data_IF_939268850396
#
_entry.id   IF_939268850396
#
_cell.length_a   1.000
_cell.length_b   1.000
_cell.length_c   1.000
_cell.angle_alpha   90.00
_cell.angle_beta   90.00
_cell.angle_gamma   90.00
#
_symmetry.space_group_name_H-M   'P 1'
#
loop_
_entity.id
_entity.type
_entity.pdbx_description
1 polymer ?
#
# COMPACT_ATOMS: atom_id res chain seq x y z
N UNK A 1 38.78 -11.03 33.41
CA UNK A 1 39.72 -10.31 32.79
C UNK A 1 40.69 -9.41 33.95
N UNK A 2 40.37 -8.79 35.14
CA UNK A 2 40.65 -7.92 35.59
C UNK A 2 42.48 -8.60 36.15
N UNK A 3 42.35 -9.86 36.62
CA UNK A 3 43.25 -10.80 36.68
C UNK A 3 44.68 -10.79 35.74
N UNK A 4 44.29 -10.69 34.45
CA UNK A 4 45.11 -11.21 33.25
C UNK A 4 45.65 -9.49 32.86
N UNK A 5 44.93 -8.56 33.26
CA UNK A 5 45.22 -7.28 33.15
C UNK A 5 46.70 -7.00 34.02
N UNK A 6 46.25 -6.83 35.51
CA UNK A 6 47.23 -6.59 36.43
C UNK A 6 48.50 -7.69 36.25
N UNK A 7 48.18 -8.92 36.22
CA UNK A 7 49.34 -9.75 35.42
C UNK A 7 49.96 -9.00 34.62
N UNK A 8 50.28 -8.10 33.69
CA UNK A 8 50.10 -7.60 32.28
C UNK A 8 51.00 -6.49 32.96
N UNK A 9 50.46 -5.72 33.71
CA UNK A 9 50.76 -4.24 34.31
C UNK A 9 52.12 -4.63 35.15
N UNK A 10 51.93 -6.13 35.90
CA UNK A 10 52.35 -5.98 37.04
C UNK A 10 54.33 -6.88 36.18
N UNK A 11 53.98 -7.34 35.34
CA UNK A 11 55.22 -8.59 34.26
C UNK A 11 55.70 -7.04 33.51
N UNK A 12 54.92 -6.26 32.95
CA UNK A 12 55.41 -4.90 32.06
C UNK A 12 56.60 -3.90 33.12
N UNK A 13 55.98 -4.20 34.27
CA UNK A 13 56.86 -3.16 35.16
C UNK A 13 57.81 -3.43 35.81
N UNK A 14 58.36 -5.16 36.77
CA UNK A 14 58.66 -5.77 36.93
C UNK A 14 60.08 -6.77 36.44
N UNK A 15 59.43 -7.14 35.05
CA UNK A 15 60.57 -8.13 34.21
C UNK A 15 61.56 -7.11 33.68
N UNK A 16 61.39 -5.70 33.13
CA UNK A 16 62.46 -5.18 32.65
C UNK A 16 63.07 -4.86 33.64
N UNK A 17 62.86 -4.56 34.61
CA UNK A 17 63.62 -4.01 36.07
C UNK A 17 64.76 -5.16 36.32
N UNK A 18 63.94 -6.47 36.51
CA UNK A 18 64.62 -7.78 36.68
C UNK A 18 65.90 -8.30 35.64
N UNK A 19 65.55 -7.77 34.60
CA UNK A 19 66.46 -8.25 33.65
C UNK A 19 67.33 -7.78 33.00
N UNK A 20 67.39 -5.94 33.51
CA UNK A 20 68.29 -5.41 33.48
C UNK A 20 69.33 -5.05 34.09
N UNK A 21 68.78 -5.73 35.67
CA UNK A 21 69.77 -5.56 36.76
C UNK A 21 70.05 -6.56 36.90
N UNK A 22 70.26 -8.04 36.16
CA UNK A 22 70.63 -9.43 36.86
C UNK A 22 70.97 -9.86 35.47
N UNK A 23 71.12 -9.54 34.52
CA UNK A 23 71.80 -9.94 33.06
C UNK A 23 72.22 -8.73 32.44
N UNK A 24 72.42 -7.24 32.82
CA UNK A 24 72.95 -6.34 32.18
C UNK A 24 72.52 -5.96 30.66
N UNK A 25 71.70 -6.66 30.67
CA UNK A 25 71.49 -6.92 29.03
C UNK A 25 70.03 -5.42 28.75
N UNK A 26 70.83 -4.36 28.32
CA UNK A 26 69.52 -3.28 28.21
C UNK A 26 68.58 -3.51 27.49
N UNK A 27 68.78 -3.62 25.52
CA UNK A 27 67.80 -4.85 24.75
C UNK A 27 67.08 -5.44 25.05
N UNK A 28 67.39 -6.18 26.04
CA UNK A 28 66.30 -7.26 25.98
C UNK A 28 64.86 -7.10 27.34
N UNK A 29 65.79 -6.10 28.00
CA UNK A 29 65.00 -5.27 28.92
C UNK A 29 63.50 -4.43 28.15
N UNK A 30 64.06 -3.40 27.18
CA UNK A 30 63.66 -3.09 26.34
C UNK A 30 62.54 -3.66 25.52
N UNK A 31 62.69 -4.97 25.23
CA UNK A 31 61.82 -5.70 24.58
C UNK A 31 60.54 -6.03 25.20
N UNK A 32 60.74 -6.91 26.21
CA UNK A 32 59.92 -6.89 27.24
C UNK A 32 59.20 -6.45 28.05
N UNK A 33 59.52 -4.50 28.08
CA UNK A 33 58.74 -4.15 28.27
C UNK A 33 57.83 -3.50 27.23
N UNK A 34 58.21 -3.61 26.12
CA UNK A 34 57.58 -3.40 24.65
C UNK A 34 56.46 -4.42 24.69
N UNK A 35 56.42 -5.72 24.93
CA UNK A 35 56.36 -6.70 24.85
C UNK A 35 54.44 -6.67 26.03
N UNK A 36 54.99 -6.90 27.13
CA UNK A 36 54.34 -6.72 28.44
C UNK A 36 53.32 -5.07 28.08
N UNK A 37 53.31 -3.99 27.32
CA UNK A 37 52.62 -2.53 27.07
C UNK A 37 51.42 -3.42 25.75
N UNK A 38 52.49 -4.04 24.51
CA UNK A 38 51.52 -4.45 23.72
C UNK A 38 50.24 -5.61 24.53
N UNK A 39 50.87 -6.52 25.24
CA UNK A 39 49.35 -7.47 25.80
C UNK A 39 48.45 -6.73 26.66
N UNK A 40 49.03 -5.41 27.41
CA UNK A 40 48.10 -4.28 28.21
C UNK A 40 47.53 -4.28 27.57
N UNK A 41 47.99 -3.24 26.55
CA UNK A 41 47.04 -2.90 25.48
C UNK A 41 45.69 -3.52 24.88
N UNK A 42 46.52 -4.89 23.77
CA UNK A 42 45.73 -5.70 23.60
C UNK A 42 44.37 -6.28 24.59
N UNK A 43 44.90 -6.17 25.60
CA UNK A 43 43.30 -6.84 26.86
C UNK A 43 43.06 -5.86 26.40
N UNK A 44 43.03 -4.38 26.63
CA UNK A 44 42.00 -3.40 26.82
C UNK A 44 41.25 -3.14 24.95
N UNK A 45 41.51 -3.20 23.88
CA UNK A 45 40.62 -3.14 22.76
C UNK A 45 39.70 -3.60 22.89
N UNK A 46 38.87 -4.71 23.19
CA UNK A 46 37.79 -5.20 23.16
C UNK A 46 36.95 -4.06 24.09
N UNK A 47 37.52 -3.69 25.09
CA UNK A 47 36.64 -2.09 25.70
C UNK A 47 36.76 -1.29 25.17
N UNK A 48 37.48 -0.59 24.63
CA UNK A 48 37.55 0.77 23.33
C UNK A 48 36.95 0.05 22.34
N UNK A 49 36.25 -1.35 21.70
CA UNK A 49 35.86 -1.28 20.68
C UNK A 49 34.60 -1.11 21.44
N UNK A 50 33.83 -2.01 22.23
CA UNK A 50 32.49 -1.53 22.78
C UNK A 50 31.69 -0.21 22.77
N UNK A 51 32.90 0.90 23.50
CA UNK A 51 32.65 2.07 23.38
C UNK A 51 32.86 3.03 22.32
N UNK A 52 33.25 2.40 21.27
CA UNK A 52 33.41 2.71 19.48
C UNK A 52 32.09 2.76 18.96
N UNK A 53 31.83 0.96 19.49
CA UNK A 53 30.41 0.76 18.46
C UNK A 53 29.42 0.97 19.05
N UNK A 54 29.45 1.45 20.42
CA UNK A 54 27.77 1.99 21.35
C UNK A 54 27.40 2.96 20.72
N UNK A 55 28.20 4.33 20.87
CA UNK A 55 27.81 5.76 19.81
C UNK A 55 27.37 5.23 18.25
N UNK A 56 27.96 4.47 17.68
CA UNK A 56 27.71 4.14 16.09
C UNK A 56 26.39 3.44 16.08
N UNK A 57 26.36 2.24 17.03
CA UNK A 57 25.32 1.64 17.01
C UNK A 57 23.94 2.45 17.07
N UNK A 58 23.96 3.10 18.71
CA UNK A 58 23.10 4.05 18.66
C UNK A 58 22.32 4.99 17.36
N UNK A 59 23.36 5.97 16.72
CA UNK A 59 23.21 6.76 16.11
C UNK A 59 22.94 5.52 14.93
N UNK A 60 23.04 4.32 14.20
CA UNK A 60 22.26 3.62 13.60
C UNK A 60 20.87 2.72 13.40
N UNK A 61 20.58 2.92 14.50
CA UNK A 61 19.31 2.84 15.58
C UNK A 61 18.36 3.97 15.23
N UNK A 62 18.71 5.22 15.52
CA UNK A 62 18.46 6.47 15.04
C UNK A 62 17.93 6.87 13.83
N UNK A 63 19.05 6.63 13.11
CA UNK A 63 18.91 6.43 11.12
C UNK A 63 17.95 5.45 10.82
N UNK A 64 17.93 4.44 11.63
CA UNK A 64 16.76 3.08 10.95
C UNK A 64 15.14 3.79 11.22
N UNK A 65 15.54 4.34 12.73
CA UNK A 65 14.05 4.97 13.04
C UNK A 65 13.57 5.82 12.36
N UNK A 66 14.25 6.85 12.35
CA UNK A 66 14.19 7.60 11.37
C UNK A 66 13.22 7.69 10.07
N UNK A 67 14.28 6.48 8.91
CA UNK A 67 14.03 6.23 7.53
C UNK A 67 12.83 5.22 8.12
N UNK A 68 12.48 4.64 9.25
CA UNK A 68 10.97 3.91 9.20
C UNK A 68 10.14 4.90 9.40
N UNK A 69 9.88 6.03 10.15
CA UNK A 69 8.99 7.06 10.34
C UNK A 69 8.69 7.87 8.41
N UNK A 70 10.13 8.03 8.09
CA UNK A 70 9.73 8.47 6.72
C UNK A 70 9.15 7.58 5.74
N UNK A 71 9.59 6.52 5.38
CA UNK A 71 8.83 5.41 5.16
C UNK A 71 7.43 5.01 5.11
N UNK A 72 6.76 5.02 6.33
CA UNK A 72 5.50 5.35 7.08
C UNK A 72 4.99 6.63 6.46
N UNK A 73 5.42 7.86 6.34
CA UNK A 73 5.04 9.37 6.07
C UNK A 73 4.46 9.10 4.24
N UNK A 74 6.16 8.36 3.36
CA UNK A 74 5.78 8.15 2.17
C UNK A 74 4.40 7.23 1.81
N UNK A 75 4.52 6.33 2.50
CA UNK A 75 3.13 5.21 2.60
C UNK A 75 1.65 6.41 2.27
N UNK A 76 1.83 6.84 3.50
CA UNK A 76 0.27 7.27 3.62
C UNK A 76 -0.02 8.79 2.16
N UNK A 77 1.19 9.23 2.33
CA UNK A 77 1.18 10.18 1.11
C UNK A 77 0.76 9.38 -0.62
N UNK A 78 1.26 8.03 -0.97
CA UNK A 78 0.99 7.12 -1.79
C UNK A 78 -0.16 6.38 -1.75
N UNK A 79 -1.41 6.66 -0.45
CA UNK A 79 -1.95 6.01 -0.34
C UNK A 79 -3.39 7.22 -0.54
N UNK A 80 -3.27 8.09 0.21
CA UNK A 80 -3.50 9.67 0.04
C UNK A 80 -4.10 10.26 -1.87
N UNK A 81 -3.16 9.97 -2.01
CA UNK A 81 -2.84 10.34 -3.91
C UNK A 81 -3.53 9.27 -4.63
N UNK A 82 -3.26 7.82 -4.32
CA UNK A 82 -4.11 6.71 -4.87
C UNK A 82 -5.15 7.20 -5.06
N UNK A 83 -6.17 7.27 -3.87
CA UNK A 83 -7.25 7.72 -3.72
C UNK A 83 -7.71 8.84 -4.47
N UNK A 84 -7.30 9.90 -4.22
CA UNK A 84 -7.53 10.88 -5.16
C UNK A 84 -7.45 10.61 -6.66
N UNK A 85 -6.03 9.62 -7.25
CA UNK A 85 -6.27 9.17 -8.47
C UNK A 85 -6.95 8.67 -8.87
N UNK A 86 -7.56 7.30 -8.21
CA UNK A 86 -8.52 6.45 -8.82
C UNK A 86 -9.93 7.66 -8.66
N UNK A 87 -10.20 8.29 -7.59
CA UNK A 87 -11.55 9.01 -7.73
C UNK A 87 -11.75 9.82 -8.75
N UNK A 88 -10.36 10.82 -10.07
CA UNK A 88 -10.04 11.68 -10.80
C UNK A 88 -10.48 10.35 -12.18
N UNK A 89 -10.00 9.10 -11.90
CA UNK A 89 -9.99 8.35 -13.04
C UNK A 89 -11.75 7.81 -12.88
N UNK A 90 -12.16 7.75 -11.93
CA UNK A 90 -13.56 7.25 -12.00
C UNK A 90 -14.69 8.51 -12.59
N UNK A 91 -14.28 9.51 -11.79
CA UNK A 91 -14.96 10.62 -12.05
C UNK A 91 -14.79 11.24 -13.69
N UNK A 92 -13.24 10.65 -14.25
CA UNK A 92 -13.33 10.82 -15.83
C UNK A 92 -13.94 9.92 -16.45
N UNK A 93 -15.21 9.27 -16.30
CA UNK A 93 -15.43 8.69 -16.92
C UNK A 93 -16.66 8.75 -17.57
N UNK A 94 -17.32 10.13 -16.71
CA UNK A 94 -18.04 10.84 -17.64
C UNK A 94 -18.01 11.69 -18.28
N UNK A 95 -16.50 11.73 -19.13
CA UNK A 95 -16.19 12.97 -19.75
C UNK A 95 -15.53 12.43 -21.06
N UNK A 96 -15.28 11.07 -21.30
CA UNK A 96 -14.91 10.55 -22.04
C UNK A 96 -13.34 10.18 -22.09
N UNK A 97 -12.81 9.48 -23.57
CA UNK A 97 -11.58 9.69 -23.32
C UNK A 97 -10.31 8.39 -23.17
N UNK A 98 -10.85 7.84 -22.26
CA UNK A 98 -10.12 6.18 -21.67
C UNK A 98 -11.19 5.28 -21.86
N UNK A 99 -10.81 4.41 -22.16
CA UNK A 99 -11.94 3.17 -22.78
C UNK A 99 -12.25 2.41 -20.91
N UNK A 100 -13.09 1.63 -20.48
CA UNK A 100 -13.07 0.95 -19.33
C UNK A 100 -12.10 0.67 -18.76
N UNK A 101 -12.00 -0.83 -19.77
CA UNK A 101 -10.44 -1.72 -19.75
C UNK A 101 -9.67 -0.98 -19.16
N UNK A 102 -9.12 0.44 -19.51
CA UNK A 102 -7.74 1.40 -19.54
C UNK A 102 -7.79 1.34 -18.23
N UNK A 103 -9.17 1.71 -17.54
CA UNK A 103 -9.08 1.99 -16.06
C UNK A 103 -9.73 1.06 -15.35
N UNK A 104 -9.84 0.01 -15.31
CA UNK A 104 -9.50 -1.16 -14.38
C UNK A 104 -8.14 -1.90 -14.57
N UNK A 105 -7.73 -1.45 -15.79
CA UNK A 105 -6.35 -1.73 -15.87
C UNK A 105 -5.14 -0.96 -14.85
N UNK A 106 -5.24 0.51 -15.00
CA UNK A 106 -5.12 1.62 -13.98
C UNK A 106 -4.98 1.32 -12.50
N UNK A 107 -6.31 0.81 -12.53
CA UNK A 107 -6.74 0.52 -11.29
C UNK A 107 -5.74 -0.91 -10.28
N UNK A 108 -6.40 -1.56 -10.96
CA UNK A 108 -5.03 -2.79 -10.70
C UNK A 108 -4.30 -2.69 -10.39
N UNK A 109 -2.94 -2.20 -10.62
CA UNK A 109 -1.83 -1.47 -11.24
C UNK A 109 -1.98 -0.35 -9.89
N UNK A 110 -2.49 -0.09 -9.64
CA UNK A 110 -2.16 0.83 -8.35
C UNK A 110 -2.35 0.41 -7.08
N UNK A 111 -3.76 -0.68 -6.71
CA UNK A 111 -3.94 -1.03 -5.54
C UNK A 111 -2.56 -2.65 -6.01
N UNK A 112 -2.06 -2.80 -6.90
CA UNK A 112 -0.96 -3.99 -6.44
C UNK A 112 -0.12 -2.95 -5.97
N UNK A 113 0.44 -1.76 -6.60
CA UNK A 113 1.54 -1.03 -6.43
C UNK A 113 1.35 -0.73 -4.35
N UNK A 114 0.21 -0.44 -3.96
CA UNK A 114 -0.15 -0.16 -2.50
C UNK A 114 0.32 -1.34 -1.76
N UNK A 115 -0.10 -2.15 -2.41
CA UNK A 115 -0.11 -3.61 -1.74
C UNK A 115 1.91 -4.00 -1.78
N UNK A 116 2.41 -3.73 -2.48
CA UNK A 116 3.60 -4.41 -2.60
C UNK A 116 5.05 -3.40 -1.77
N UNK A 117 4.13 -2.00 -1.79
CA UNK A 117 4.29 -0.90 -0.68
C UNK A 117 4.27 -1.46 1.00
N UNK A 118 3.42 -2.32 1.39
CA UNK A 118 2.49 -3.11 2.20
C UNK A 118 1.67 -2.42 2.33
N UNK A 119 0.73 -1.78 2.08
CA UNK A 119 -0.82 -1.18 2.22
C UNK A 119 -1.79 -2.25 3.01
N UNK A 120 -1.94 -1.92 4.09
CA UNK A 120 -3.36 -2.94 4.93
C UNK A 120 -4.61 -2.88 4.66
N UNK A 121 -5.07 -4.01 5.16
CA UNK A 121 -7.04 -3.83 4.31
C UNK A 121 -7.58 -2.72 4.19
N UNK A 122 -7.27 -2.00 5.82
CA UNK A 122 -7.87 -0.97 5.85
C UNK A 122 -7.73 0.56 4.87
N UNK A 123 -6.41 0.52 4.73
CA UNK A 123 -5.69 1.51 3.49
C UNK A 123 -6.32 1.12 2.09
N UNK A 124 -6.38 0.21 1.79
CA UNK A 124 -6.79 -0.64 0.59
C UNK A 124 -8.27 -0.12 0.99
N UNK A 125 -9.11 -0.26 1.44
CA UNK A 125 -10.90 0.13 1.82
C UNK A 125 -10.91 1.56 1.26
N UNK A 126 -10.01 2.14 2.24
CA UNK A 126 -10.04 3.75 1.79
C UNK A 126 -9.86 4.45 0.33
N UNK A 127 -8.91 3.98 -0.01
CA UNK A 127 -8.34 3.99 -1.53
C UNK A 127 -9.76 3.48 -2.49
N UNK A 128 -10.33 2.23 -2.17
CA UNK A 128 -11.05 1.98 -2.97
C UNK A 128 -12.53 2.25 -2.81
N UNK A 129 -12.97 3.22 -2.07
CA UNK A 129 -14.22 3.63 -1.21
C UNK A 129 -15.24 4.49 -2.43
N UNK A 130 -14.32 5.30 -2.53
CA UNK A 130 -15.12 6.13 -4.11
C UNK A 130 -15.25 6.03 -5.31
N UNK A 131 -14.18 4.53 -5.66
CA UNK A 131 -13.85 3.92 -6.86
C UNK A 131 -15.05 2.86 -6.92
N UNK A 132 -15.89 2.58 -6.04
CA UNK A 132 -16.35 1.37 -5.43
C UNK A 132 -17.81 2.03 -5.74
N UNK A 133 -18.19 3.32 -5.13
CA UNK A 133 -19.45 4.36 -5.74
C UNK A 133 -19.25 4.28 -7.37
N UNK A 134 -18.09 4.96 -7.94
CA UNK A 134 -18.15 4.90 -9.33
C UNK A 134 -18.10 3.98 -10.01
N UNK A 135 -18.03 2.50 -9.61
CA UNK A 135 -18.17 1.45 -10.03
C UNK A 135 -19.89 1.11 -10.29
N UNK A 136 -20.29 1.20 -8.85
CA UNK A 136 -21.87 1.03 -8.81
C UNK A 136 -22.88 1.92 -9.56
N UNK A 137 -22.36 3.20 -9.90
CA UNK A 137 -23.05 4.82 -11.13
C UNK A 137 -22.71 3.79 -12.48
N UNK A 138 -21.72 3.08 -12.61
CA UNK A 138 -21.63 2.45 -14.27
C UNK A 138 -22.45 1.32 -14.27
N UNK A 139 -22.69 0.65 -13.19
CA UNK A 139 -23.38 -0.54 -13.64
C UNK A 139 -25.04 -0.11 -13.41
N UNK A 140 -25.41 0.88 -13.10
CA UNK A 140 -26.72 1.89 -13.04
C UNK A 140 -26.84 2.05 -14.49
N UNK A 141 -25.67 2.97 -15.22
CA UNK A 141 -25.77 3.00 -16.25
C UNK A 141 -25.85 1.82 -17.42
N UNK A 142 -25.60 0.78 -17.04
CA UNK A 142 -25.69 -0.60 -17.76
C UNK A 142 -26.97 -0.89 -17.60
N UNK A 143 -27.67 -1.08 -16.45
CA UNK A 143 -28.79 -1.51 -16.39
C UNK A 143 -29.91 -0.41 -16.95
N UNK A 144 -29.89 0.72 -16.81
CA UNK A 144 -30.84 1.84 -17.67
C UNK A 144 -30.51 1.41 -19.20
N UNK A 145 -29.32 1.77 -19.55
CA UNK A 145 -29.16 1.47 -21.07
C UNK A 145 -29.88 -0.22 -21.56
N UNK A 146 -29.70 -0.82 -20.85
CA UNK A 146 -30.66 -2.27 -20.99
C UNK A 146 -32.03 -2.32 -20.99
N UNK A 147 -32.54 -1.61 -20.14
CA UNK A 147 -34.14 -1.05 -19.77
C UNK A 147 -34.76 -0.51 -21.20
N UNK A 148 -34.09 0.51 -21.63
CA UNK A 148 -34.59 1.31 -22.68
C UNK A 148 -34.08 0.86 -23.80
N UNK A 149 -33.54 -0.67 -23.96
CA UNK A 149 -32.72 -1.22 -25.40
C UNK A 149 -31.71 -0.26 -26.00
N UNK A 150 -30.94 -0.15 -25.57
CA UNK A 150 -29.61 1.13 -26.41
C UNK A 150 -28.89 0.36 -26.67
N UNK A 151 -28.32 0.38 -28.03
CA UNK A 151 -27.07 -0.67 -28.63
C UNK A 151 -25.82 0.41 -28.23
N UNK A 152 -26.10 1.48 -27.95
CA UNK A 152 -24.65 2.67 -27.69
C UNK A 152 -25.07 3.27 -26.51
N UNK A 153 -24.18 3.63 -25.28
CA UNK A 153 -24.58 4.10 -24.01
C UNK A 153 -24.68 5.63 -24.20
N UNK A 154 -24.45 6.47 -25.44
CA UNK A 154 -24.67 8.01 -25.97
C UNK A 154 -26.03 8.02 -26.69
N UNK A 155 -26.74 6.70 -27.31
CA UNK A 155 -27.82 6.92 -28.06
C UNK A 155 -28.75 6.73 -27.25
N UNK A 156 -30.23 7.59 -28.16
CA UNK A 156 -31.56 7.26 -27.39
C UNK A 156 -32.15 6.73 -28.49
N UNK A 157 -33.00 5.55 -27.29
CA UNK A 157 -33.92 4.73 -28.39
C UNK A 157 -35.16 5.43 -28.36
N UNK A 158 -35.31 5.64 -29.41
CA UNK A 158 -36.65 6.48 -29.52
C UNK A 158 -38.02 5.68 -29.57
N UNK A 159 -37.57 4.68 -29.82
CA UNK A 159 -38.83 3.01 -29.70
C UNK A 159 -38.58 2.54 -28.35
N UNK A 160 -38.07 3.04 -27.17
CA UNK A 160 -38.53 2.87 -25.91
C UNK A 160 -39.85 3.08 -25.52
N UNK A 161 -40.60 1.75 -24.87
CA UNK A 161 -41.72 2.06 -24.55
C UNK A 161 -41.83 3.33 -23.12
N UNK A 162 -43.02 4.00 -22.90
CA UNK A 162 -43.27 4.31 -21.96
C UNK A 162 -42.95 3.61 -20.16
N UNK A 163 -42.90 2.27 -20.03
CA UNK A 163 -42.61 1.74 -19.13
C UNK A 163 -41.25 1.83 -18.78
N UNK A 164 -40.63 1.72 -20.06
CA UNK A 164 -38.86 1.54 -20.03
C UNK A 164 -38.55 3.13 -19.99
N UNK A 165 -39.10 4.00 -20.34
CA UNK A 165 -38.94 5.37 -20.03
C UNK A 165 -39.24 6.06 -18.40
N UNK A 166 -40.57 5.64 -18.17
CA UNK A 166 -40.39 5.95 -16.87
C UNK A 166 -39.62 5.15 -15.55
N UNK A 167 -39.18 3.72 -16.36
CA UNK A 167 -38.53 3.17 -15.04
C UNK A 167 -37.25 3.25 -14.68
N UNK A 168 -36.67 4.42 -16.04
CA UNK A 168 -35.45 5.01 -16.17
C UNK A 168 -35.19 6.35 -15.37
N UNK A 169 -36.05 6.88 -15.55
CA UNK A 169 -36.66 8.17 -14.92
C UNK A 169 -36.54 7.75 -13.73
N UNK A 170 -37.17 6.95 -12.96
CA UNK A 170 -37.24 5.90 -11.22
C UNK A 170 -35.98 6.24 -11.03
N UNK A 171 -35.29 5.10 -11.97
CA UNK A 171 -34.17 4.77 -11.18
C UNK A 171 -32.82 6.39 -11.47
N UNK A 172 -33.19 6.97 -12.26
CA UNK A 172 -32.31 8.72 -11.90
C UNK A 172 -32.63 9.12 -10.97
N UNK A 173 -34.16 9.09 -10.24
CA UNK A 173 -34.43 9.83 -8.93
C UNK A 173 -34.13 9.37 -7.73
N UNK A 174 -33.94 7.85 -7.93
CA UNK A 174 -32.91 7.27 -6.60
C UNK A 174 -31.39 7.78 -6.60
N UNK A 175 -30.92 7.98 -7.71
CA UNK A 175 -29.45 8.21 -7.54
C UNK A 175 -29.23 9.73 -7.61
N UNK A 176 -27.93 9.81 -6.64
CA UNK A 176 -27.80 11.35 -7.03
C UNK A 176 -26.38 11.25 -7.14
N UNK A 177 -25.57 12.17 -8.42
CA UNK A 177 -25.02 12.29 -8.70
C UNK A 177 -23.88 13.05 -7.94
N UNK A 178 -24.69 13.65 -7.54
CA UNK A 178 -23.60 15.17 -6.74
C UNK A 178 -22.67 14.39 -5.47
N UNK A 179 -23.55 12.92 -4.90
CA UNK A 179 -22.81 12.31 -3.88
C UNK A 179 -22.46 10.83 -4.00
N UNK A 180 -22.29 10.92 -5.38
CA UNK A 180 -22.01 9.49 -6.70
C UNK A 180 -23.51 8.13 -5.15
N UNK A 181 -24.47 8.78 -5.23
CA UNK A 181 -25.19 7.19 -4.70
C UNK A 181 -25.81 7.03 -5.47
N UNK A 182 -25.79 5.16 -5.72
CA UNK A 182 -26.95 4.67 -6.70
C UNK A 182 -27.17 3.52 -5.85
N UNK A 183 -28.51 3.89 -6.19
CA UNK A 183 -29.65 2.77 -5.66
C UNK A 183 -29.11 1.29 -5.72
N UNK A 184 -29.17 0.36 -4.75
CA UNK A 184 -28.53 -1.00 -4.75
C UNK A 184 -29.67 -2.07 -5.35
N UNK A 185 -28.52 -3.23 -6.02
CA UNK A 185 -29.20 -3.96 -6.96
C UNK A 185 -30.84 -4.53 -6.48
N UNK A 186 -31.10 -4.65 -5.63
CA UNK A 186 -32.64 -4.36 -5.01
C UNK A 186 -33.51 -3.49 -4.69
N UNK A 187 -32.98 -2.66 -4.98
CA UNK A 187 -34.06 -1.40 -5.34
C UNK A 187 -34.04 -0.90 -6.98
N UNK A 188 -33.05 -1.64 -7.51
CA UNK A 188 -33.53 -1.18 -8.61
C UNK A 188 -34.06 -2.34 -9.77
N UNK A 189 -33.69 -3.71 -8.57
CA UNK A 189 -34.63 -4.99 -9.10
C UNK A 189 -35.93 -4.56 -8.68
N UNK A 190 -37.08 -4.11 -7.73
CA UNK A 190 -37.91 -3.43 -7.73
C UNK A 190 -39.01 -2.29 -8.72
N UNK A 191 -37.69 -1.40 -9.39
CA UNK A 191 -38.12 -0.59 -10.01
C UNK A 191 -38.57 -1.11 -11.38
N UNK A 192 -37.41 -2.33 -12.00
CA UNK A 192 -37.56 -3.02 -13.17
C UNK A 192 -39.12 -3.94 -12.99
N UNK A 193 -38.98 -4.73 -11.82
CA UNK A 193 -40.30 -5.45 -12.01
C UNK A 193 -41.74 -5.05 -11.72
N UNK A 194 -41.74 -3.18 -11.09
CA UNK A 194 -42.92 -2.37 -11.43
C UNK A 194 -43.57 -2.11 -12.29
N UNK A 195 -42.63 -1.89 -13.25
CA UNK A 195 -42.84 -1.72 -14.62
C UNK A 195 -42.81 -2.84 -15.92
N UNK A 196 -42.91 -4.33 -14.93
CA UNK A 196 -42.75 -5.28 -16.15
C UNK A 196 -41.90 -5.47 -16.85
N UNK A 197 -40.67 -4.80 -16.63
CA UNK A 197 -39.59 -5.17 -17.88
C UNK A 197 -39.09 -6.85 -17.85
N UNK A 198 -39.31 -7.56 -18.56
CA UNK A 198 -38.80 -8.94 -18.65
C UNK A 198 -37.42 -8.54 -19.75
N UNK A 199 -36.41 -8.77 -19.58
CA UNK A 199 -35.15 -8.39 -20.38
C UNK A 199 -33.86 -9.10 -19.32
N UNK A 200 -33.50 -10.70 -20.48
CA UNK A 200 -32.43 -10.96 -20.28
C UNK A 200 -30.93 -10.46 -19.30
N UNK A 201 -30.67 -8.76 -20.62
CA UNK A 201 -29.69 -8.32 -20.41
C UNK A 201 -29.76 -7.45 -18.94
N UNK A 202 -31.07 -7.16 -18.58
CA UNK A 202 -31.43 -6.18 -17.41
C UNK A 202 -31.12 -6.95 -16.27
N UNK A 203 -31.37 -8.36 -16.13
CA UNK A 203 -31.14 -9.73 -15.40
C UNK A 203 -29.91 -9.66 -15.06
N UNK A 204 -29.30 -10.00 -16.26
CA UNK A 204 -27.77 -10.22 -16.22
C UNK A 204 -27.10 -9.39 -15.14
N UNK A 205 -27.52 -7.24 -15.49
CA UNK A 205 -26.97 -6.72 -15.13
C UNK A 205 -26.96 -6.60 -13.63
N UNK A 206 -28.61 -6.78 -12.97
CA UNK A 206 -28.80 -6.56 -12.00
C UNK A 206 -28.05 -7.71 -11.03
N UNK A 207 -27.60 -8.80 -11.63
CA UNK A 207 -26.95 -9.81 -10.76
C UNK A 207 -25.85 -9.62 -10.86
N UNK A 208 -24.99 -9.37 -11.89
CA UNK A 208 -23.72 -8.62 -11.79
C UNK A 208 -23.53 -7.68 -10.93
N UNK A 209 -24.35 -6.63 -10.39
CA UNK A 209 -24.38 -5.76 -9.44
C UNK A 209 -24.81 -6.00 -8.22
N UNK A 210 -25.35 -7.17 -8.06
CA UNK A 210 -25.50 -7.61 -6.84
C UNK A 210 -24.39 -8.53 -6.50
N UNK A 211 -23.60 -9.04 -7.64
CA UNK A 211 -22.52 -9.46 -7.10
C UNK A 211 -21.39 -8.57 -6.32
N UNK A 212 -21.58 -7.37 -7.50
CA UNK A 212 -20.56 -6.59 -7.21
C UNK A 212 -20.70 -5.84 -5.86
N UNK A 213 -21.83 -5.60 -5.20
CA UNK A 213 -21.86 -5.31 -4.02
C UNK A 213 -21.86 -5.90 -2.63
N UNK A 214 -22.21 -7.72 -3.14
CA UNK A 214 -21.38 -8.41 -1.94
C UNK A 214 -20.25 -8.82 -1.76
N UNK A 215 -19.25 -8.44 -3.16
CA UNK A 215 -18.16 -9.14 -2.95
C UNK A 215 -16.65 -7.94 -3.61
N UNK A 216 -17.33 -6.89 -4.04
CA UNK A 216 -16.48 -6.00 -4.17
C UNK A 216 -15.71 -5.58 -5.24
N UNK A 217 -16.04 -6.81 -6.13
CA UNK A 217 -15.38 -7.29 -7.54
C UNK A 217 -16.49 -7.75 -8.25
N UNK A 218 -15.88 -7.42 -9.73
CA UNK A 218 -16.30 -7.34 -10.75
C UNK A 218 -16.38 -8.93 -11.70
N UNK A 219 -17.35 -9.47 -11.56
CA UNK A 219 -17.32 -10.82 -12.45
C UNK A 219 -17.13 -11.19 -13.65
N UNK A 220 -17.67 -10.62 -14.48
CA UNK A 220 -17.52 -10.24 -15.47
C UNK A 220 -16.56 -8.95 -16.27
N UNK A 221 -15.73 -9.25 -16.63
CA UNK A 221 -15.10 -8.00 -16.76
C UNK A 221 -14.77 -7.53 -18.22
N UNK A 222 -15.11 -8.07 -18.84
CA UNK A 222 -14.94 -8.39 -20.66
C UNK A 222 -16.26 -7.79 -20.79
N UNK A 223 -17.86 -8.17 -20.48
CA UNK A 223 -18.46 -6.81 -20.20
C UNK A 223 -18.97 -5.79 -20.00
N UNK A 224 -18.57 -5.69 -19.16
CA UNK A 224 -17.96 -4.85 -18.20
C UNK A 224 -17.36 -3.81 -18.53
N UNK A 225 -16.12 -4.09 -19.24
CA UNK A 225 -15.36 -2.94 -20.24
C UNK A 225 -16.46 -2.53 -21.19
N UNK A 226 -17.34 -3.05 -21.93
CA UNK A 226 -17.97 -2.58 -23.12
C UNK A 226 -18.90 -0.98 -22.52
N UNK A 227 -19.30 -1.44 -21.22
CA UNK A 227 -20.27 -0.24 -20.55
C UNK A 227 -19.77 1.32 -20.93
#
# INVERSE_FOLDING_TARGET
MKILFWLGVFFTLCAPIVIGIHFNDTSTSWVAALSGAFITFVAKLPEIAELSLGPVKARMRDKIEEASVTITQLKKIAVSNSEATLSDLIAGSFMGGMSQAKRLEIHNNVVSALKEIGADEAELEFVERDWKKGISIIYLRAITSAVEGREKAHQVNSAATEAQKSASAELKILSDFDTWTSPTASQTKKVIEKYGINSEDVAFWIAEYKYFEEHGSIRDKERFAQV
#
